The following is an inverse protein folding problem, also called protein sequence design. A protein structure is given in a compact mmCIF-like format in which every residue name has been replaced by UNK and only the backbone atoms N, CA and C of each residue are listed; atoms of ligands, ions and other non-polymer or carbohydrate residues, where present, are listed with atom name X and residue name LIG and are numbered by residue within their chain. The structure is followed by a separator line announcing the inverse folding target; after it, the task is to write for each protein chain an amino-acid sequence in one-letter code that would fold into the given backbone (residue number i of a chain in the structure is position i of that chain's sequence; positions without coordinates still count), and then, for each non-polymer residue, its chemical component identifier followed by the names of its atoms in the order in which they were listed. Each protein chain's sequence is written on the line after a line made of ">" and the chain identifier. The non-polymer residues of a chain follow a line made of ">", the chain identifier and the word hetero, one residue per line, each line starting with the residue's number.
data_IF_861630927975
#
_entry.id   IF_861630927975
#
_cell.length_a   1.000
_cell.length_b   1.000
_cell.length_c   1.000
_cell.angle_alpha   90.00
_cell.angle_beta   90.00
_cell.angle_gamma   90.00
#
_symmetry.space_group_name_H-M   'P 1'
#
loop_
_entity.id
_entity.type
_entity.pdbx_description
1 polymer ?
#
# COMPACT_ATOMS: atom_id res chain seq x y z
N UNK A 1 8.09 -24.96 -11.20
CA UNK A 1 9.25 -24.07 -11.49
C UNK A 1 10.38 -23.80 -10.77
N UNK A 2 11.66 -23.63 -10.33
CA UNK A 2 12.43 -23.45 -9.51
C UNK A 2 12.62 -22.04 -9.36
N UNK A 3 12.51 -21.69 -8.09
CA UNK A 3 11.97 -20.25 -7.15
C UNK A 3 13.38 -19.79 -6.53
N UNK A 4 13.50 -19.02 -7.39
CA UNK A 4 15.07 -18.29 -6.88
C UNK A 4 14.53 -17.46 -5.71
N UNK A 5 16.13 -17.02 -5.02
CA UNK A 5 15.78 -16.82 -3.72
C UNK A 5 16.81 -15.25 -3.64
N UNK A 6 16.81 -14.01 -4.13
CA UNK A 6 17.34 -13.00 -3.98
C UNK A 6 18.22 -12.96 -2.24
N UNK A 7 19.24 -12.54 -2.22
CA UNK A 7 19.32 -12.57 -0.57
C UNK A 7 20.52 -11.00 -0.25
N UNK A 8 20.04 -9.83 -0.41
CA UNK A 8 20.74 -8.84 0.02
C UNK A 8 21.54 -8.60 1.70
N UNK A 9 22.65 -8.47 1.71
CA UNK A 9 23.42 -8.25 2.64
C UNK A 9 24.17 -7.46 3.06
N UNK A 10 24.84 -6.55 4.24
CA UNK A 10 26.09 -5.61 4.71
C UNK A 10 26.97 -6.09 4.28
N UNK A 11 27.88 -5.27 4.70
CA UNK A 11 29.60 -5.17 4.84
C UNK A 11 29.69 -4.89 6.04
N UNK A 12 29.01 -4.30 6.89
CA UNK A 12 29.23 -3.55 8.07
C UNK A 12 29.27 -4.40 9.16
N UNK A 13 28.57 -5.75 9.11
CA UNK A 13 28.58 -6.50 10.67
C UNK A 13 29.87 -7.77 10.01
N UNK A 14 30.45 -7.99 11.47
CA UNK A 14 31.70 -9.16 11.54
C UNK A 14 31.43 -10.39 10.60
N UNK A 15 32.00 -10.93 9.39
CA UNK A 15 31.50 -11.68 8.54
C UNK A 15 30.67 -12.93 9.26
N UNK A 16 31.89 -13.18 10.15
CA UNK A 16 31.47 -14.82 10.92
C UNK A 16 30.15 -14.94 11.34
N UNK A 17 29.48 -13.79 12.07
CA UNK A 17 27.96 -13.67 12.64
C UNK A 17 26.81 -12.70 11.89
N UNK A 18 27.71 -11.96 10.89
CA UNK A 18 26.62 -11.30 9.89
C UNK A 18 26.66 -12.60 8.33
N UNK A 19 27.31 -12.31 7.17
CA UNK A 19 27.00 -12.73 6.27
C UNK A 19 27.14 -14.40 6.14
N UNK A 20 28.62 -14.70 6.60
CA UNK A 20 28.38 -16.22 6.76
C UNK A 20 27.28 -16.72 7.11
N UNK A 21 26.98 -16.52 9.03
CA UNK A 21 26.03 -17.26 9.27
C UNK A 21 24.63 -17.04 8.86
N UNK A 22 24.47 -15.93 8.19
CA UNK A 22 23.15 -15.90 7.50
C UNK A 22 23.19 -16.86 6.30
N UNK A 23 23.69 -16.31 5.36
CA UNK A 23 23.99 -17.60 4.31
C UNK A 23 24.34 -19.41 4.79
N UNK A 24 25.22 -19.73 5.40
CA UNK A 24 24.54 -20.77 6.41
C UNK A 24 23.97 -21.06 6.19
N UNK A 25 22.65 -20.60 7.11
CA UNK A 25 21.42 -20.86 7.78
C UNK A 25 20.64 -20.67 6.25
N UNK A 26 20.57 -19.39 5.31
CA UNK A 26 19.66 -19.55 4.04
C UNK A 26 20.23 -21.43 3.58
N UNK A 27 20.98 -21.91 2.91
CA UNK A 27 21.39 -23.24 2.80
C UNK A 27 21.26 -23.96 3.53
N UNK A 28 20.75 -24.07 4.51
CA UNK A 28 20.35 -25.52 5.48
C UNK A 28 18.70 -25.43 5.04
N UNK A 29 17.97 -24.55 5.12
CA UNK A 29 16.86 -24.02 5.11
C UNK A 29 16.77 -24.41 3.35
N UNK A 30 17.17 -23.98 2.15
CA UNK A 30 16.68 -24.32 1.01
C UNK A 30 17.01 -25.61 1.02
N UNK A 31 17.90 -26.41 1.63
CA UNK A 31 18.41 -27.48 1.48
C UNK A 31 16.96 -28.84 1.93
N UNK A 32 16.69 -27.75 3.06
CA UNK A 32 15.38 -28.82 4.05
C UNK A 32 14.08 -28.57 3.00
N UNK A 33 14.11 -27.54 2.20
CA UNK A 33 12.93 -27.01 1.19
C UNK A 33 12.85 -27.92 0.44
N UNK A 34 14.30 -28.19 -0.40
CA UNK A 34 14.72 -29.25 -1.65
C UNK A 34 13.65 -30.32 -1.65
N UNK A 35 13.97 -30.68 -0.78
CA UNK A 35 12.72 -32.39 -0.13
C UNK A 35 11.66 -32.14 -0.69
N UNK A 36 10.76 -31.00 -1.08
CA UNK A 36 9.76 -30.26 -1.44
C UNK A 36 9.07 -29.75 -2.49
N UNK A 37 10.31 -29.23 -2.75
CA UNK A 37 10.18 -27.82 -3.95
C UNK A 37 11.26 -27.60 -4.88
N UNK A 38 11.64 -27.52 -5.78
CA UNK A 38 12.82 -26.77 -6.76
C UNK A 38 12.71 -25.40 -6.23
N UNK A 39 13.99 -24.87 -5.26
CA UNK A 39 13.98 -23.90 -4.92
C UNK A 39 15.90 -23.64 -5.50
N UNK A 40 15.82 -22.59 -6.79
CA UNK A 40 17.50 -22.37 -7.02
C UNK A 40 18.05 -20.67 -5.88
N UNK A 41 19.24 -21.16 -5.77
CA UNK A 41 19.76 -19.67 -4.86
C UNK A 41 20.36 -18.92 -5.71
N UNK A 42 20.01 -17.56 -6.04
CA UNK A 42 21.24 -16.74 -6.78
C UNK A 42 22.26 -16.31 -5.42
N UNK A 43 23.05 -16.68 -5.48
CA UNK A 43 24.39 -15.71 -4.84
C UNK A 43 24.58 -14.63 -5.30
N UNK A 44 24.91 -13.18 -4.52
CA UNK A 44 24.99 -12.06 -4.93
C UNK A 44 26.47 -12.39 -5.32
N UNK A 45 27.38 -13.08 -6.04
CA UNK A 45 28.84 -12.99 -6.45
C UNK A 45 29.99 -11.87 -6.36
N UNK A 46 29.94 -11.06 -5.63
CA UNK A 46 30.98 -9.91 -5.26
C UNK A 46 31.89 -9.85 -5.65
N UNK A 47 32.83 -11.27 -5.11
CA UNK A 47 34.13 -11.74 -5.31
C UNK A 47 34.59 -11.55 -6.92
N UNK A 48 33.73 -11.85 -7.65
CA UNK A 48 34.10 -12.07 -9.32
C UNK A 48 34.20 -9.83 -9.90
N UNK A 49 33.36 -9.36 -9.23
CA UNK A 49 33.65 -8.10 -9.53
C UNK A 49 34.63 -7.26 -9.37
N UNK A 50 35.18 -7.70 -8.17
CA UNK A 50 36.46 -6.74 -7.38
C UNK A 50 37.60 -6.99 -7.88
N UNK A 51 37.80 -8.19 -8.42
CA UNK A 51 38.85 -8.80 -9.18
C UNK A 51 39.10 -9.17 -10.77
N UNK A 52 38.61 -8.08 -11.53
CA UNK A 52 38.59 -7.72 -13.02
C UNK A 52 38.77 -6.56 -13.32
N UNK A 53 40.10 -5.90 -13.65
CA UNK A 53 40.62 -4.92 -13.94
C UNK A 53 40.13 -4.32 -15.31
N UNK A 54 40.03 -5.06 -16.26
CA UNK A 54 39.77 -5.27 -17.55
C UNK A 54 38.38 -4.96 -17.88
N UNK A 55 37.38 -4.99 -17.08
CA UNK A 55 36.12 -4.28 -17.33
C UNK A 55 35.41 -3.00 -16.95
N UNK A 56 36.52 -1.99 -17.94
CA UNK A 56 35.44 -0.60 -17.24
C UNK A 56 34.24 -0.22 -17.88
N UNK A 57 33.04 -1.33 -17.43
CA UNK A 57 31.76 -0.33 -18.14
C UNK A 57 31.30 -0.58 -16.93
N UNK A 58 31.15 0.83 -16.86
CA UNK A 58 30.74 2.20 -15.72
C UNK A 58 29.20 1.64 -14.65
N UNK A 59 29.35 2.04 -13.88
CA UNK A 59 28.88 1.41 -12.75
C UNK A 59 27.19 1.30 -12.90
N UNK A 60 26.56 1.41 -13.85
CA UNK A 60 25.39 1.33 -14.38
C UNK A 60 24.94 -0.03 -14.93
N UNK A 61 25.97 -1.11 -15.27
CA UNK A 61 25.82 -1.98 -15.89
C UNK A 61 25.30 -3.17 -14.64
N UNK A 62 26.52 -2.84 -13.58
CA UNK A 62 26.26 -3.84 -12.15
C UNK A 62 24.56 -3.11 -11.91
N UNK A 63 24.21 -2.24 -11.16
CA UNK A 63 23.01 -1.68 -10.94
C UNK A 63 22.29 -2.41 -11.28
N UNK A 64 22.17 -2.43 -12.62
CA UNK A 64 21.01 -2.47 -13.43
C UNK A 64 20.70 -4.46 -13.52
N UNK A 65 21.86 -5.03 -13.29
CA UNK A 65 21.96 -6.62 -12.92
C UNK A 65 21.77 -7.02 -11.72
N UNK A 66 21.86 -6.00 -10.57
CA UNK A 66 21.24 -6.27 -9.03
C UNK A 66 19.88 -6.21 -9.10
N UNK A 67 19.16 -5.28 -9.89
CA UNK A 67 17.64 -5.12 -9.84
C UNK A 67 16.98 -5.95 -10.92
N UNK A 68 16.88 -6.61 -11.93
CA UNK A 68 17.03 -7.68 -12.65
C UNK A 68 16.78 -8.94 -12.15
N UNK A 69 17.77 -9.54 -11.20
CA UNK A 69 17.72 -10.21 -10.45
C UNK A 69 16.93 -9.89 -9.38
N UNK A 70 16.77 -9.07 -8.81
CA UNK A 70 15.44 -9.01 -7.83
C UNK A 70 14.19 -9.16 -8.14
N UNK A 71 14.06 -8.48 -9.72
CA UNK A 71 12.86 -8.75 -10.37
C UNK A 71 12.67 -10.34 -11.12
N UNK A 72 13.72 -11.19 -10.47
CA UNK A 72 13.62 -12.51 -11.38
C UNK A 72 13.26 -14.07 -9.86
N UNK A 73 13.46 -13.04 -9.02
CA UNK A 73 13.47 -13.97 -7.36
C UNK A 73 11.79 -13.97 -6.54
N UNK A 74 11.91 -15.09 -6.64
CA UNK A 74 10.62 -15.54 -6.10
C UNK A 74 10.17 -15.22 -4.90
N UNK A 75 11.66 -15.13 -3.82
CA UNK A 75 11.62 -14.31 -2.72
C UNK A 75 12.67 -13.61 -2.49
N UNK A 76 13.10 -12.16 -1.29
CA UNK A 76 13.86 -11.21 -1.08
C UNK A 76 14.36 -11.48 0.37
N UNK A 77 15.29 -11.40 0.19
CA UNK A 77 15.73 -11.69 2.30
C UNK A 77 16.93 -10.43 1.93
N UNK A 78 16.46 -9.91 3.44
CA UNK A 78 17.64 -8.54 3.29
C UNK A 78 18.00 -8.77 5.10
N UNK A 79 19.06 -8.28 5.10
CA UNK A 79 19.55 -7.77 6.47
C UNK A 79 19.61 -6.35 6.88
N UNK A 80 18.83 -6.14 7.61
CA UNK A 80 18.01 -5.09 8.14
C UNK A 80 19.33 -4.87 9.45
N UNK A 81 20.50 -5.70 9.69
CA UNK A 81 20.96 -5.05 10.98
C UNK A 81 21.60 -3.75 11.07
N UNK A 82 21.48 -3.22 12.15
CA UNK A 82 21.82 -1.79 12.29
C UNK A 82 23.43 -1.38 12.04
N UNK A 83 23.70 -0.83 10.58
CA UNK A 83 25.29 -0.51 10.18
C UNK A 83 25.55 0.11 11.39
N UNK A 84 24.76 1.37 12.00
CA UNK A 84 25.63 2.72 12.86
C UNK A 84 26.32 2.54 14.23
N UNK A 85 25.99 1.02 14.60
CA UNK A 85 27.04 0.68 15.61
C UNK A 85 28.04 -0.24 15.25
N UNK A 86 28.40 -0.40 14.17
CA UNK A 86 29.68 -1.13 13.78
C UNK A 86 30.72 -0.69 13.26
N UNK A 87 30.89 0.36 12.88
CA UNK A 87 32.21 0.76 12.15
C UNK A 87 32.58 2.20 13.54
N UNK A 88 32.32 2.30 14.46
CA UNK A 88 32.99 3.63 15.03
C UNK A 88 33.20 2.94 16.79
N UNK A 89 34.82 2.82 16.53
CA UNK A 89 35.44 2.53 17.48
C UNK A 89 35.23 3.37 19.08
N UNK A 90 34.65 3.90 18.52
CA UNK A 90 34.11 4.86 20.27
C UNK A 90 32.69 4.70 20.76
N UNK A 91 32.84 4.13 22.04
CA UNK A 91 32.30 3.72 22.92
C UNK A 91 30.80 5.22 22.76
N UNK A 92 30.34 4.89 21.94
CA UNK A 92 28.61 5.84 22.14
C UNK A 92 27.78 5.15 22.99
N UNK A 93 27.58 6.35 24.00
CA UNK A 93 26.97 5.78 25.49
C UNK A 93 25.63 5.64 24.98
N UNK A 94 24.84 4.45 25.75
CA UNK A 94 23.74 4.53 25.35
C UNK A 94 21.99 5.38 25.22
N UNK A 95 22.89 6.33 24.96
CA UNK A 95 21.22 7.08 25.96
C UNK A 95 21.18 8.33 24.32
N UNK A 96 21.95 7.86 23.44
CA UNK A 96 21.40 8.92 21.96
C UNK A 96 20.30 8.07 21.46
N UNK A 97 19.13 8.33 21.56
CA UNK A 97 18.07 8.09 20.80
C UNK A 97 18.36 8.28 19.56
N UNK A 98 18.86 8.17 18.35
CA UNK A 98 18.98 8.24 17.03
C UNK A 98 18.71 7.32 16.07
N UNK A 99 17.80 7.33 15.26
CA UNK A 99 17.72 6.16 14.00
C UNK A 99 18.53 5.73 13.87
N UNK A 100 18.27 4.43 13.87
CA UNK A 100 19.74 3.33 13.81
C UNK A 100 19.54 3.51 11.87
N UNK A 101 20.62 3.57 11.33
CA UNK A 101 20.47 3.53 9.46
C UNK A 101 20.53 1.92 9.45
N UNK A 102 20.12 1.04 8.66
CA UNK A 102 20.61 0.32 7.82
C UNK A 102 21.35 0.59 6.73
N UNK A 103 22.17 -0.47 6.06
CA UNK A 103 23.19 -0.19 5.04
C UNK A 103 22.40 0.35 3.75
N UNK A 104 22.57 1.41 3.16
CA UNK A 104 21.98 1.99 1.90
C UNK A 104 22.14 1.32 0.63
N UNK A 105 22.89 0.31 0.38
CA UNK A 105 22.47 -0.90 -0.55
C UNK A 105 21.35 -1.58 -0.45
N UNK A 106 21.53 -2.26 0.79
CA UNK A 106 20.64 -3.16 1.34
C UNK A 106 19.31 -2.29 1.18
N UNK A 107 18.74 -0.86 1.53
CA UNK A 107 18.09 -0.03 1.64
C UNK A 107 17.19 0.02 0.24
N UNK A 108 17.96 0.49 -0.60
CA UNK A 108 18.00 0.42 -2.37
C UNK A 108 17.25 -0.46 -2.49
N UNK A 109 18.20 -1.79 -2.68
CA UNK A 109 17.61 -2.98 -2.71
C UNK A 109 16.11 -3.32 -2.80
N UNK A 110 16.12 -3.29 -0.71
CA UNK A 110 14.81 -3.67 -0.02
C UNK A 110 13.72 -2.43 -1.20
N UNK A 111 14.01 -1.15 -1.05
CA UNK A 111 12.98 -0.70 -1.37
C UNK A 111 12.49 -0.96 -3.15
N UNK A 112 13.37 -1.07 -3.82
CA UNK A 112 12.90 -1.99 -5.35
C UNK A 112 12.69 -3.31 -5.31
N UNK A 113 12.57 -4.63 -4.38
CA UNK A 113 12.16 -5.73 -4.03
C UNK A 113 10.79 -5.58 -3.33
N UNK A 114 10.47 -4.36 -2.63
CA UNK A 114 8.90 -4.03 -2.25
C UNK A 114 8.32 -3.72 -2.92
N UNK A 115 9.14 -2.83 -3.73
CA UNK A 115 8.11 -2.54 -5.27
C UNK A 115 7.63 -3.51 -6.48
N UNK A 116 8.97 -4.47 -6.51
CA UNK A 116 9.15 -5.35 -7.70
C UNK A 116 7.87 -6.86 -7.04
N UNK A 117 8.35 -7.69 -6.05
CA UNK A 117 7.63 -8.35 -5.42
C UNK A 117 6.46 -8.45 -4.45
N UNK A 118 6.31 -7.14 -3.83
CA UNK A 118 5.38 -7.20 -3.13
C UNK A 118 6.40 -7.64 -1.61
N UNK A 119 5.12 -6.81 -0.34
CA UNK A 119 5.51 -6.85 0.93
C UNK A 119 5.80 -8.61 1.30
N UNK A 120 4.80 -9.24 0.83
CA UNK A 120 4.60 -11.07 1.09
C UNK A 120 5.62 -11.61 1.20
N UNK A 121 6.84 -11.22 0.09
CA UNK A 121 7.39 -11.68 -0.64
C UNK A 121 8.91 -11.43 0.17
N UNK A 122 8.82 -10.83 1.01
CA UNK A 122 9.97 -9.83 2.01
C UNK A 122 10.26 -10.58 3.20
N UNK A 123 11.53 -11.05 2.99
CA UNK A 123 11.91 -11.58 4.64
C UNK A 123 12.90 -10.54 5.32
N UNK A 124 12.99 -10.04 6.19
CA UNK A 124 13.82 -8.77 6.81
C UNK A 124 14.31 -9.48 7.85
N UNK A 125 15.59 -9.39 8.31
CA UNK A 125 16.66 -10.23 9.30
C UNK A 125 17.47 -9.35 9.56
N UNK A 126 17.30 -9.54 11.17
CA UNK A 126 18.51 -8.70 11.80
C UNK A 126 19.17 -9.10 13.47
N UNK A 127 20.37 -8.91 13.31
CA UNK A 127 21.11 -9.19 14.74
C UNK A 127 20.65 -8.26 15.63
N UNK A 128 19.73 -9.12 16.62
CA UNK A 128 19.31 -7.76 17.79
C UNK A 128 20.53 -7.81 18.85
N UNK A 129 21.75 -8.26 19.14
CA UNK A 129 22.49 -7.77 19.43
C UNK A 129 23.09 -6.29 19.13
N UNK A 130 22.79 -5.93 17.86
CA UNK A 130 23.17 -4.08 17.58
C UNK A 130 22.08 -3.13 17.35
N UNK A 131 20.59 -3.69 17.92
CA UNK A 131 19.43 -2.74 18.14
C UNK A 131 18.13 -3.53 18.14
N UNK A 132 17.24 -3.31 18.58
CA UNK A 132 15.63 -3.98 18.55
C UNK A 132 15.30 -3.60 17.27
N UNK A 133 14.02 -4.03 17.24
CA UNK A 133 12.96 -3.89 15.68
C UNK A 133 12.43 -2.39 15.68
N UNK A 134 12.07 -1.89 17.13
CA UNK A 134 11.72 -0.59 17.47
C UNK A 134 13.39 0.95 17.18
N UNK A 135 13.82 0.21 16.87
CA UNK A 135 15.64 1.00 16.79
C UNK A 135 15.66 1.17 14.45
N UNK A 136 14.69 0.08 14.15
CA UNK A 136 14.63 -0.03 12.60
C UNK A 136 13.98 1.60 11.91
N UNK A 137 14.21 2.23 10.75
CA UNK A 137 13.31 3.48 10.06
C UNK A 137 12.32 2.58 10.35
N UNK A 138 11.59 3.58 10.13
CA UNK A 138 10.38 3.58 10.31
C UNK A 138 9.35 2.57 9.14
N UNK A 139 9.57 3.05 8.08
CA UNK A 139 8.91 2.45 7.05
C UNK A 139 9.21 0.87 6.82
N UNK A 140 10.74 0.27 7.75
CA UNK A 140 10.96 -0.89 7.20
C UNK A 140 10.50 -1.62 8.57
N UNK A 141 10.24 -0.94 9.81
CA UNK A 141 9.99 -1.69 11.06
C UNK A 141 8.28 -2.44 10.65
N UNK A 142 7.78 -1.42 9.83
CA UNK A 142 6.35 -1.74 9.86
C UNK A 142 5.46 -2.49 8.73
N UNK A 143 6.99 -2.72 7.49
CA UNK A 143 6.83 -3.70 6.11
C UNK A 143 6.49 -5.45 6.25
N UNK A 144 7.28 -6.04 7.53
CA UNK A 144 7.09 -7.43 7.62
C UNK A 144 7.49 -7.80 9.19
N UNK A 145 7.30 -8.52 9.53
CA UNK A 145 7.34 -9.00 10.75
C UNK A 145 9.14 -9.29 10.56
N UNK A 146 9.80 -8.88 11.16
CA UNK A 146 11.22 -8.92 10.93
C UNK A 146 11.75 -10.30 11.98
N UNK A 147 12.53 -11.23 11.55
CA UNK A 147 13.00 -11.96 11.59
C UNK A 147 14.39 -12.19 12.70
N UNK A 148 14.33 -11.70 13.91
CA UNK A 148 15.40 -11.71 14.94
C UNK A 148 16.53 -12.90 14.93
N UNK A 149 17.78 -12.74 15.07
CA UNK A 149 19.08 -13.52 15.51
C UNK A 149 19.79 -12.96 16.83
N UNK A 150 20.36 -13.57 17.34
CA UNK A 150 20.84 -12.71 18.49
C UNK A 150 22.54 -13.64 18.73
N UNK A 151 23.73 -12.78 18.07
CA UNK A 151 25.08 -13.09 17.92
C UNK A 151 25.80 -11.94 18.15
N UNK A 152 26.61 -11.86 19.87
CA UNK A 152 27.84 -10.84 19.46
C UNK A 152 28.77 -11.35 19.13
N UNK A 153 29.69 -10.79 18.38
CA UNK A 153 31.03 -10.46 17.80
C UNK A 153 31.65 -11.94 18.19
N UNK A 154 32.10 -11.64 19.54
CA UNK A 154 32.91 -12.77 20.09
C UNK A 154 31.98 -14.30 20.73
N UNK A 155 30.75 -14.09 20.00
CA UNK A 155 30.18 -15.95 20.08
C UNK A 155 31.04 -17.14 19.71
N UNK A 156 30.35 -18.01 20.98
CA UNK A 156 31.55 -19.18 20.16
C UNK A 156 30.81 -20.20 19.35
N UNK A 157 31.45 -20.99 18.94
CA UNK A 157 30.82 -22.24 17.87
C UNK A 157 29.19 -22.42 18.54
N UNK A 158 29.56 -23.20 19.66
CA UNK A 158 27.87 -23.86 20.00
C UNK A 158 27.10 -22.66 20.26
N UNK A 159 27.22 -21.46 20.41
CA UNK A 159 26.43 -20.47 20.25
C UNK A 159 25.47 -20.45 19.28
N UNK A 160 26.53 -20.05 18.11
CA UNK A 160 26.29 -19.96 16.67
C UNK A 160 25.46 -21.03 15.84
N UNK A 161 25.93 -22.11 16.28
CA UNK A 161 25.17 -23.51 15.90
C UNK A 161 23.66 -23.56 16.43
N UNK A 162 23.96 -23.16 17.41
CA UNK A 162 22.49 -23.36 18.00
C UNK A 162 21.26 -22.12 17.95
N UNK A 163 21.81 -20.78 17.58
CA UNK A 163 21.54 -19.69 16.95
C UNK A 163 20.79 -20.27 15.70
N UNK A 164 21.97 -20.64 14.82
CA UNK A 164 21.89 -21.04 13.47
C UNK A 164 20.69 -22.19 12.96
N UNK A 165 20.54 -23.03 13.96
CA UNK A 165 18.93 -23.90 13.79
C UNK A 165 18.26 -23.43 13.81
N UNK A 166 17.96 -22.38 15.14
CA UNK A 166 16.75 -21.35 15.24
C UNK A 166 16.22 -20.77 13.87
N UNK A 167 17.02 -19.79 13.60
CA UNK A 167 16.85 -19.02 12.33
C UNK A 167 16.93 -19.55 10.59
N UNK A 168 17.35 -20.71 10.97
CA UNK A 168 17.42 -21.87 9.65
C UNK A 168 15.65 -22.30 10.03
N UNK A 169 15.05 -23.00 10.66
CA UNK A 169 14.12 -23.45 11.61
C UNK A 169 12.57 -22.59 10.83
N UNK A 170 12.61 -21.08 11.27
CA UNK A 170 12.63 -19.72 11.09
C UNK A 170 12.18 -19.41 9.69
N UNK A 171 13.57 -19.49 9.04
CA UNK A 171 13.59 -19.30 7.72
C UNK A 171 12.92 -20.37 6.35
N UNK A 172 12.58 -21.11 6.85
CA UNK A 172 12.17 -22.66 6.02
C UNK A 172 10.53 -21.99 6.25
N UNK A 173 10.04 -21.59 7.37
CA UNK A 173 8.34 -21.14 6.84
C UNK A 173 8.40 -20.16 6.57
N UNK A 174 9.15 -19.07 6.68
CA UNK A 174 9.36 -18.07 6.18
C UNK A 174 9.16 -17.87 4.33
N UNK A 175 10.09 -18.58 4.07
CA UNK A 175 10.26 -18.94 2.49
C UNK A 175 9.22 -19.88 2.24
N UNK A 176 8.47 -20.68 2.67
CA UNK A 176 7.40 -21.37 2.37
C UNK A 176 6.29 -20.51 2.25
N UNK A 177 5.58 -19.69 3.15
CA UNK A 177 4.72 -18.70 2.88
C UNK A 177 4.86 -17.96 1.54
N UNK A 178 6.41 -17.23 1.64
CA UNK A 178 6.12 -16.51 0.27
C UNK A 178 6.99 -17.10 -0.85
N UNK A 179 6.51 -18.54 -1.07
CA UNK A 179 6.75 -19.46 -2.14
C UNK A 179 5.41 -19.78 -2.31
N UNK A 180 4.51 -20.00 -1.19
CA UNK A 180 3.38 -20.66 -1.24
C UNK A 180 2.12 -19.62 -1.76
N UNK A 181 2.44 -18.19 -1.36
CA UNK A 181 1.49 -16.99 -1.78
C UNK A 181 1.31 -17.10 -3.32
N UNK A 182 0.24 -17.06 -4.15
CA UNK A 182 0.61 -17.25 -5.25
C UNK A 182 1.37 -16.23 -5.98
N UNK A 183 2.04 -16.29 -6.92
CA UNK A 183 2.84 -14.97 -7.46
C UNK A 183 1.13 -13.97 -7.33
N UNK A 184 2.06 -12.29 -7.10
CA UNK A 184 1.48 -11.46 -7.14
C UNK A 184 0.70 -11.56 -8.51
N UNK A 185 -0.51 -11.96 -9.37
CA UNK A 185 -1.05 -12.43 -10.44
C UNK A 185 -0.49 -11.11 -10.94
N UNK A 186 -0.28 -11.41 -12.28
CA UNK A 186 -0.14 -10.33 -13.40
C UNK A 186 -1.01 -9.10 -13.36
N UNK A 187 -1.66 -9.87 -13.06
CA UNK A 187 -2.96 -8.59 -12.37
C UNK A 187 -2.88 -7.58 -11.56
N UNK A 188 -1.51 -7.76 -10.18
CA UNK A 188 -1.58 -7.47 -9.67
C UNK A 188 -0.11 -6.33 -9.88
N UNK A 189 0.41 -6.56 -10.74
CA UNK A 189 1.79 -5.76 -10.96
C UNK A 189 1.46 -4.68 -12.54
N UNK A 190 0.30 -4.87 -12.88
CA UNK A 190 -0.44 -3.89 -13.58
C UNK A 190 -0.29 -2.51 -13.42
N UNK A 191 -1.17 -1.96 -12.83
CA UNK A 191 -1.01 -0.38 -12.32
C UNK A 191 0.04 -0.17 -11.47
N UNK A 192 0.73 0.96 -11.87
CA UNK A 192 1.57 1.79 -10.93
C UNK A 192 0.43 2.52 -10.05
N UNK A 193 0.54 3.01 -8.61
CA UNK A 193 -0.67 3.73 -7.85
C UNK A 193 -0.16 5.19 -7.77
N UNK A 194 -0.71 6.01 -8.77
CA UNK A 194 -0.42 7.60 -9.03
C UNK A 194 -0.90 8.17 -7.13
N UNK A 195 -0.08 7.34 -6.01
CA UNK A 195 -0.16 7.93 -4.80
C UNK A 195 1.01 8.18 -4.59
N UNK A 196 0.60 9.12 -3.21
CA UNK A 196 2.03 10.04 -2.71
C UNK A 196 1.70 9.47 -1.49
N UNK A 197 0.37 9.12 -0.90
CA UNK A 197 0.38 8.58 0.30
C UNK A 197 -0.89 7.36 0.09
N UNK A 198 -0.92 6.57 1.53
CA UNK A 198 -1.43 5.29 1.29
C UNK A 198 -3.61 5.25 0.84
N UNK A 199 -4.23 6.59 0.17
CA UNK A 199 -5.32 6.47 -0.12
C UNK A 199 -5.66 7.82 -0.69
N UNK A 200 -4.23 8.70 -0.78
CA UNK A 200 -4.14 9.98 -1.92
C UNK A 200 -3.53 9.94 -2.76
N UNK A 201 -3.85 10.24 -4.31
CA UNK A 201 -2.89 10.85 -5.45
C UNK A 201 -2.39 11.94 -5.10
N UNK A 202 -2.16 12.89 -3.96
CA UNK A 202 -2.25 14.37 -3.89
C UNK A 202 -1.20 14.14 -2.75
N UNK A 203 -0.69 15.48 -1.79
CA UNK A 203 -0.22 16.27 -0.55
C UNK A 203 -1.52 16.80 0.04
N UNK A 204 -1.42 16.64 1.46
CA UNK A 204 -2.35 17.68 2.05
C UNK A 204 -2.12 18.66 1.96
N UNK A 205 -3.30 19.46 1.62
CA UNK A 205 -3.09 20.51 1.45
C UNK A 205 -3.24 21.05 -0.22
N UNK A 206 -2.66 20.52 -1.33
CA UNK A 206 -2.27 20.67 -2.76
C UNK A 206 -3.61 21.33 -3.53
N UNK A 207 -3.29 22.01 -4.17
CA UNK A 207 -4.90 22.43 -5.02
C UNK A 207 -5.10 21.72 -6.14
N UNK A 208 -6.10 20.89 -5.81
CA UNK A 208 -6.50 19.54 -6.95
C UNK A 208 -7.14 20.42 -7.99
N UNK A 209 -8.02 21.81 -7.90
CA UNK A 209 -9.20 22.05 -8.96
C UNK A 209 -9.04 23.40 -9.04
N UNK A 210 -9.57 24.06 -10.24
CA UNK A 210 -9.18 25.50 -10.26
C UNK A 210 -10.67 26.04 -10.96
N UNK A 211 -11.41 26.73 -10.45
CA UNK A 211 -12.45 26.82 -11.49
C UNK A 211 -12.16 28.76 -11.02
N UNK A 212 -12.70 29.70 -12.23
CA UNK A 212 -12.99 30.93 -12.90
C UNK A 212 -14.30 31.07 -12.85
N UNK A 213 -14.85 32.08 -12.13
CA UNK A 213 -16.28 32.81 -12.16
C UNK A 213 -16.63 33.73 -13.19
N UNK A 214 -17.84 33.94 -13.65
CA UNK A 214 -18.23 34.61 -14.61
C UNK A 214 -17.89 36.02 -14.67
N UNK A 215 -17.17 36.42 -13.55
CA UNK A 215 -16.81 37.45 -13.47
C UNK A 215 -14.99 37.50 -13.08
N UNK A 216 -14.75 36.99 -13.67
CA UNK A 216 -12.82 36.37 -13.49
C UNK A 216 -12.75 36.29 -12.47
N UNK A 217 -12.82 35.55 -11.39
CA UNK A 217 -12.33 35.44 -10.10
C UNK A 217 -11.99 33.79 -10.13
N UNK A 218 -10.69 33.61 -10.04
CA UNK A 218 -10.53 32.63 -9.66
C UNK A 218 -11.06 31.89 -8.46
N UNK A 219 -10.94 30.62 -8.10
CA UNK A 219 -10.54 30.20 -6.83
C UNK A 219 -10.31 29.04 -7.08
N UNK A 220 -9.37 28.16 -6.22
CA UNK A 220 -8.94 27.15 -5.83
C UNK A 220 -9.60 26.38 -5.05
N UNK A 221 -9.50 25.02 -5.01
CA UNK A 221 -9.85 24.00 -3.71
C UNK A 221 -8.77 22.86 -3.82
N UNK A 222 -8.78 22.68 -2.34
CA UNK A 222 -8.03 21.34 -1.65
C UNK A 222 -8.97 20.83 -0.78
N UNK A 223 -8.37 19.38 -0.28
CA UNK A 223 -9.05 18.72 0.94
C UNK A 223 -7.97 19.47 2.12
N UNK A 224 -8.83 19.73 3.04
CA UNK A 224 -8.71 19.88 4.38
C UNK A 224 -8.51 18.67 5.37
N UNK A 225 -8.71 17.51 5.22
CA UNK A 225 -8.55 16.52 5.77
C UNK A 225 -7.64 15.10 5.41
N UNK A 226 -7.07 14.23 6.08
CA UNK A 226 -6.51 13.54 5.76
C UNK A 226 -7.16 11.86 6.17
N UNK A 227 -8.71 12.77 6.41
CA UNK A 227 -9.26 11.17 6.39
C UNK A 227 -10.35 11.49 5.28
N UNK A 228 -10.18 9.94 4.38
CA UNK A 228 -10.80 9.54 3.59
C UNK A 228 -11.87 8.67 3.45
N UNK A 229 -12.98 8.49 2.91
CA UNK A 229 -13.60 7.35 1.69
C UNK A 229 -13.16 6.98 0.78
N UNK A 230 -12.46 6.67 -0.17
CA UNK A 230 -12.13 6.29 -1.51
C UNK A 230 -12.82 4.82 -2.05
N UNK A 231 -12.86 5.17 -3.00
CA UNK A 231 -12.82 3.69 -4.11
C UNK A 231 -11.92 4.20 -5.16
N UNK A 232 -11.26 2.97 -5.93
CA UNK A 232 -10.40 3.18 -6.75
C UNK A 232 -9.95 2.32 -7.51
N UNK A 233 -10.29 2.27 -8.75
CA UNK A 233 -10.55 1.32 -10.51
C UNK A 233 -9.58 1.29 -11.13
N UNK A 234 -8.54 0.17 -11.42
CA UNK A 234 -7.59 0.46 -12.12
C UNK A 234 -7.70 -0.67 -13.49
N UNK A 235 -7.59 -0.38 -14.53
CA UNK A 235 -8.03 -1.69 -15.29
C UNK A 235 -6.68 -2.57 -15.59
N UNK A 236 -6.90 -3.96 -15.71
CA UNK A 236 -6.56 -4.53 -16.17
C UNK A 236 -6.34 -5.32 -17.16
N UNK A 237 -5.17 -5.66 -18.18
CA UNK A 237 -4.25 -5.70 -18.03
C UNK A 237 -3.92 -3.73 -18.38
N UNK A 238 -2.84 -3.55 -17.45
CA UNK A 238 -2.11 -1.86 -18.35
C UNK A 238 -2.52 -1.71 -19.03
N UNK A 239 -2.96 -0.33 -19.98
CA UNK A 239 -3.44 0.28 -20.92
C UNK A 239 -1.75 0.13 -22.08
N UNK A 240 -1.72 -0.07 -23.27
CA UNK A 240 -0.43 0.12 -23.83
C UNK A 240 -0.36 1.65 -24.05
N UNK A 241 -1.19 2.04 -24.54
CA UNK A 241 -1.42 3.65 -24.30
C UNK A 241 -1.27 4.20 -23.41
N UNK A 242 -1.26 5.42 -23.04
CA UNK A 242 -1.98 6.04 -22.01
C UNK A 242 -2.94 7.32 -22.94
N UNK A 243 -4.47 7.40 -21.95
CA UNK A 243 -5.33 8.20 -22.41
C UNK A 243 -5.10 9.44 -22.61
N UNK A 244 -5.88 10.33 -23.54
CA UNK A 244 -5.06 11.65 -23.94
C UNK A 244 -5.82 12.66 -22.61
N UNK A 245 -4.80 14.06 -22.57
CA UNK A 245 -5.99 14.34 -21.50
C UNK A 245 -7.28 15.44 -22.48
N UNK A 246 -6.90 15.63 -23.70
CA UNK A 246 -7.99 16.01 -24.39
C UNK A 246 -9.22 15.02 -24.05
N UNK A 247 -9.08 13.87 -23.94
CA UNK A 247 -10.28 12.79 -24.04
C UNK A 247 -10.63 13.14 -22.69
N UNK A 248 -10.00 13.03 -21.72
CA UNK A 248 -10.08 13.05 -20.11
C UNK A 248 -10.79 14.08 -19.26
N UNK A 249 -10.32 15.47 -20.19
CA UNK A 249 -10.97 16.58 -20.10
C UNK A 249 -12.68 16.77 -20.58
N UNK A 250 -12.91 15.97 -21.73
CA UNK A 250 -13.71 15.87 -22.14
C UNK A 250 -15.18 15.17 -21.57
N UNK A 251 -14.95 14.25 -20.89
CA UNK A 251 -15.88 13.25 -20.16
C UNK A 251 -15.83 13.29 -18.46
N UNK A 252 -14.82 14.07 -17.87
CA UNK A 252 -15.04 14.13 -16.52
C UNK A 252 -15.98 14.83 -16.10
N UNK A 253 -16.54 15.94 -16.51
CA UNK A 253 -17.94 16.42 -16.28
C UNK A 253 -19.07 15.39 -15.95
N UNK A 254 -19.04 14.02 -16.44
CA UNK A 254 -19.58 13.01 -16.23
C UNK A 254 -19.17 11.74 -15.08
N UNK A 255 -18.27 12.46 -14.64
CA UNK A 255 -17.23 11.13 -13.83
C UNK A 255 -18.37 11.06 -12.15
N UNK A 256 -18.74 10.27 -12.10
CA UNK A 256 -19.41 9.89 -10.61
C UNK A 256 -18.86 10.21 -9.70
N UNK A 257 -19.16 11.20 -8.71
CA UNK A 257 -18.76 10.91 -7.56
C UNK A 257 -18.68 9.95 -6.15
N UNK A 258 -17.88 10.29 -5.69
CA UNK A 258 -18.63 9.19 -4.12
C UNK A 258 -19.05 10.24 -2.83
N UNK A 259 -20.16 10.31 -3.31
CA UNK A 259 -21.13 11.36 -2.77
C UNK A 259 -22.08 11.30 -2.26
N UNK A 260 -22.86 11.84 -1.53
CA UNK A 260 -24.57 11.60 -0.97
C UNK A 260 -25.25 12.23 -2.12
N UNK A 261 -25.18 13.42 -2.38
CA UNK A 261 -26.05 14.03 -3.84
C UNK A 261 -25.30 14.08 -5.08
N UNK A 262 -25.66 13.51 -6.03
CA UNK A 262 -25.29 13.72 -7.49
C UNK A 262 -25.57 14.81 -7.60
N UNK A 263 -24.80 15.80 -7.29
CA UNK A 263 -24.73 17.77 -7.40
C UNK A 263 -24.17 17.79 -8.30
N UNK A 264 -24.76 19.17 -8.99
CA UNK A 264 -23.49 19.48 -10.47
C UNK A 264 -21.81 19.68 -9.77
N UNK A 265 -21.68 18.72 -10.42
CA UNK A 265 -19.83 18.27 -10.42
C UNK A 265 -19.49 20.05 -11.30
N UNK A 266 -18.42 20.22 -10.10
CA UNK A 266 -17.13 20.82 -11.42
C UNK A 266 -16.30 20.04 -11.49
N UNK A 267 -15.52 20.49 -12.90
CA UNK A 267 -14.74 19.75 -13.49
C UNK A 267 -13.34 20.79 -13.98
N UNK A 268 -12.77 20.21 -13.77
CA UNK A 268 -11.11 20.71 -14.31
C UNK A 268 -9.95 19.58 -14.55
N UNK A 269 -8.80 20.58 -15.13
CA UNK A 269 -7.69 19.60 -15.60
C UNK A 269 -6.62 20.20 -13.67
N UNK A 270 -5.66 19.01 -13.87
CA UNK A 270 -4.92 19.30 -13.00
C UNK A 270 -3.20 18.51 -13.19
N UNK A 271 -2.03 18.31 -12.48
CA UNK A 271 -0.87 17.63 -12.79
C UNK A 271 -1.43 16.28 -13.44
N UNK A 272 -1.94 15.77 -12.48
CA UNK A 272 -2.44 13.94 -12.21
C UNK A 272 -3.45 13.69 -13.56
N UNK A 273 -4.03 15.04 -14.18
CA UNK A 273 -5.13 14.76 -15.44
C UNK A 273 -6.59 15.17 -15.42
N UNK A 274 -7.58 14.47 -15.57
CA UNK A 274 -8.50 15.32 -15.52
C UNK A 274 -9.54 14.80 -14.06
N UNK A 275 -9.74 15.93 -13.10
CA UNK A 275 -11.33 15.85 -11.90
C UNK A 275 -12.38 16.54 -12.25
N UNK A 276 -13.19 15.59 -11.67
CA UNK A 276 -14.78 15.65 -11.41
C UNK A 276 -14.54 16.51 -9.74
N UNK A 277 -15.63 17.92 -9.35
CA UNK A 277 -15.07 17.37 -8.03
C UNK A 277 -16.68 18.03 -7.20
N UNK A 278 -16.92 18.06 -5.95
CA UNK A 278 -18.34 18.92 -5.70
C UNK A 278 -17.38 19.53 -4.51
N UNK A 279 -17.90 20.77 -4.40
CA UNK A 279 -17.51 21.80 -3.19
C UNK A 279 -18.01 21.71 -1.96
N UNK A 280 -17.60 21.34 -0.61
CA UNK A 280 -18.02 20.95 0.89
C UNK A 280 -18.65 22.28 1.43
N UNK A 281 -17.82 23.40 1.86
CA UNK A 281 -18.37 24.73 2.00
C UNK A 281 -18.01 25.83 0.99
N UNK A 282 -18.50 27.11 0.80
CA UNK A 282 -17.95 27.93 0.42
C UNK A 282 -17.30 28.72 1.20
N UNK A 283 -16.09 29.06 1.15
CA UNK A 283 -15.47 30.18 1.99
C UNK A 283 -15.71 31.12 1.17
N UNK A 284 -15.29 32.08 2.54
CA UNK A 284 -15.20 33.69 1.58
C UNK A 284 -13.76 33.67 0.63
N UNK A 285 -13.78 34.60 0.08
CA UNK A 285 -12.73 34.70 -0.69
C UNK A 285 -11.24 33.57 -0.75
N UNK A 286 -11.19 33.17 -2.38
CA UNK A 286 -9.87 32.66 -2.28
C UNK A 286 -9.94 30.84 -2.25
N UNK A 287 -10.13 30.26 -1.33
CA UNK A 287 -9.99 28.91 -1.39
C UNK A 287 -11.09 27.86 -0.90
N UNK A 288 -11.41 27.16 -1.98
CA UNK A 288 -12.56 26.16 -1.35
C UNK A 288 -12.43 24.82 -0.61
N UNK A 289 -12.99 23.99 0.06
CA UNK A 289 -13.02 22.94 0.80
C UNK A 289 -13.35 21.84 -0.18
N UNK A 290 -13.00 21.38 -0.69
CA UNK A 290 -13.56 19.47 -1.63
C UNK A 290 -14.18 18.91 -0.52
N UNK A 291 -14.96 18.23 -1.27
CA UNK A 291 -15.78 17.51 0.09
C UNK A 291 -16.15 16.33 -0.82
N UNK A 292 -15.76 16.08 -1.77
CA UNK A 292 -15.94 14.56 -2.55
C UNK A 292 -15.02 14.73 -4.27
N UNK A 293 -14.28 14.30 -4.89
CA UNK A 293 -13.74 14.36 -6.31
C UNK A 293 -13.42 13.18 -6.93
N UNK A 294 -13.45 12.78 -8.16
CA UNK A 294 -13.54 11.66 -8.75
C UNK A 294 -11.68 12.26 -9.82
N UNK A 295 -10.28 11.71 -10.15
CA UNK A 295 -9.51 11.81 -10.42
C UNK A 295 -9.43 10.88 -11.96
N UNK A 296 -9.13 11.36 -12.95
CA UNK A 296 -8.74 10.40 -14.37
C UNK A 296 -7.42 10.77 -14.67
N UNK A 297 -7.00 9.15 -14.28
CA UNK A 297 -5.59 9.49 -14.85
C UNK A 297 -5.20 8.74 -16.35
N UNK A 298 -4.15 9.37 -17.01
CA UNK A 298 -3.87 8.92 -18.46
C UNK A 298 -3.62 7.28 -18.27
N UNK A 299 -3.42 6.88 -17.31
CA UNK A 299 -3.52 5.31 -17.23
C UNK A 299 -4.71 5.10 -16.98
N UNK A 300 -5.38 5.26 -17.45
CA UNK A 300 -7.20 4.76 -16.91
C UNK A 300 -7.01 4.45 -15.98
N UNK A 301 -6.60 5.03 -14.98
CA UNK A 301 -6.54 4.49 -13.13
C UNK A 301 -7.67 5.99 -12.85
N UNK A 302 -8.78 5.56 -12.02
CA UNK A 302 -10.02 6.65 -11.78
C UNK A 302 -9.95 6.15 -10.28
N UNK A 303 -9.47 6.91 -9.49
CA UNK A 303 -9.61 7.65 -8.11
C UNK A 303 -10.90 8.68 -8.06
N UNK A 304 -12.09 8.06 -7.14
CA UNK A 304 -12.92 8.70 -6.21
C UNK A 304 -12.73 8.69 -5.18
N UNK A 305 -12.71 9.90 -4.48
CA UNK A 305 -12.19 10.28 -2.45
C UNK A 305 -13.68 11.20 -2.25
N UNK A 306 -14.07 11.31 -1.17
CA UNK A 306 -14.86 11.38 -0.29
C UNK A 306 -14.17 12.10 1.27
N UNK A 307 -14.15 13.07 1.53
CA UNK A 307 -14.19 13.95 2.64
C UNK A 307 -16.07 14.30 3.32
N UNK A 308 -16.20 14.22 2.86
CA UNK A 308 -17.96 14.88 3.09
C UNK A 308 -19.07 13.51 3.36
N UNK A 309 -18.36 12.18 3.71
CA UNK A 309 -19.03 10.89 4.46
C UNK A 309 -19.09 10.51 5.58
N UNK A 310 -17.63 10.93 6.22
CA UNK A 310 -17.48 11.16 7.05
C UNK A 310 -17.60 12.96 8.21
N UNK A 311 -18.22 12.64 9.01
CA UNK A 311 -18.52 14.38 9.97
C UNK A 311 -17.58 14.36 10.87
N UNK A 312 -16.88 15.36 10.54
CA UNK A 312 -15.95 15.83 11.80
C UNK A 312 -16.78 16.68 12.85
N UNK A 313 -17.56 17.73 11.96
CA UNK A 313 -17.89 18.32 12.55
C UNK A 313 -19.47 18.26 13.13
N UNK A 314 -19.73 18.77 14.36
CA UNK A 314 -20.97 18.56 14.80
C UNK A 314 -22.79 19.11 13.87
N UNK A 315 -22.64 19.88 13.25
CA UNK A 315 -23.79 20.66 12.39
C UNK A 315 -25.16 20.78 13.29
N UNK A 316 -25.71 19.71 12.86
CA UNK A 316 -27.53 19.08 13.33
C UNK A 316 -27.50 18.50 13.89
N UNK A 317 -26.36 17.53 14.10
CA UNK A 317 -26.86 16.43 15.06
C UNK A 317 -26.75 16.24 16.06
N UNK A 318 -27.48 15.58 16.87
CA UNK A 318 -27.59 15.48 18.37
C UNK A 318 -26.26 15.62 19.25
N UNK A 319 -26.14 15.57 20.64
CA UNK A 319 -25.02 16.37 21.10
C UNK A 319 -24.55 14.56 21.16
N UNK A 320 -25.61 13.93 21.47
CA UNK A 320 -25.16 12.39 22.02
C UNK A 320 -24.20 12.02 21.14
N UNK A 321 -24.21 12.45 19.52
CA UNK A 321 -23.23 11.33 18.44
C UNK A 321 -21.92 12.03 18.85
N UNK A 322 -20.46 10.88 19.41
CA UNK A 322 -19.49 11.74 19.14
C UNK A 322 -18.92 11.15 17.94
N UNK A 323 -18.03 12.67 17.51
CA UNK A 323 -17.23 12.38 16.80
C UNK A 323 -15.69 11.81 16.29
N UNK A 324 -15.10 11.68 15.26
CA UNK A 324 -15.38 11.72 14.41
C UNK A 324 -16.80 10.74 14.10
N UNK A 325 -17.81 10.87 12.73
CA UNK A 325 -18.98 9.86 12.93
C UNK A 325 -19.00 9.44 11.32
N UNK A 326 -19.73 8.31 11.34
CA UNK A 326 -19.83 7.93 9.76
C UNK A 326 -21.33 6.85 10.05
N UNK A 327 -22.14 7.34 9.34
CA UNK A 327 -24.00 6.83 9.17
C UNK A 327 -23.15 5.48 8.22
N UNK A 328 -23.55 4.20 9.01
CA UNK A 328 -23.27 3.20 7.88
C UNK A 328 -24.28 3.06 6.72
N UNK A 329 -25.78 2.89 6.88
CA UNK A 329 -26.56 3.07 5.79
C UNK A 329 -26.40 4.03 4.62
N UNK A 330 -25.51 5.32 4.85
CA UNK A 330 -25.32 6.43 3.54
C UNK A 330 -24.36 5.57 3.17
N UNK A 331 -23.27 5.57 3.84
CA UNK A 331 -21.72 4.89 3.35
C UNK A 331 -22.20 3.48 2.78
N UNK A 332 -22.91 2.56 3.24
CA UNK A 332 -22.94 1.43 2.40
C UNK A 332 -23.80 1.75 0.93
N UNK A 333 -24.63 2.69 0.48
CA UNK A 333 -25.25 3.23 -0.23
C UNK A 333 -25.28 3.75 -1.12
N UNK A 334 -23.68 4.58 -0.36
CA UNK A 334 -22.91 5.73 -1.92
C UNK A 334 -22.11 4.63 -2.24
N UNK A 335 -21.06 3.69 -1.31
CA UNK A 335 -20.00 2.79 -2.44
C UNK A 335 -20.75 1.77 -3.51
N UNK A 336 -22.35 1.18 -2.98
CA UNK A 336 -23.11 0.52 -4.01
C UNK A 336 -23.22 1.36 -5.08
N UNK A 337 -23.76 2.59 -5.19
CA UNK A 337 -23.97 3.25 -6.22
C UNK A 337 -22.85 3.68 -7.02
N UNK A 338 -21.99 4.00 -6.47
CA UNK A 338 -20.73 4.54 -6.82
C UNK A 338 -19.63 3.41 -7.72
N UNK A 339 -19.37 2.33 -7.40
CA UNK A 339 -18.76 1.11 -8.24
C UNK A 339 -19.43 0.86 -9.30
N UNK A 340 -21.14 0.51 -9.51
CA UNK A 340 -21.98 0.36 -10.43
C UNK A 340 -21.50 1.59 -11.67
N UNK A 341 -22.02 2.91 -10.95
CA UNK A 341 -21.44 3.99 -11.54
C UNK A 341 -19.99 4.27 -12.35
N UNK A 342 -19.48 3.50 -11.71
CA UNK A 342 -17.55 3.91 -12.29
C UNK A 342 -17.91 2.67 -13.07
N UNK A 343 -17.95 1.99 -13.05
CA UNK A 343 -17.86 0.97 -13.92
C UNK A 343 -18.50 1.00 -15.44
N UNK A 344 -19.72 1.65 -15.40
CA UNK A 344 -20.57 1.89 -16.08
C UNK A 344 -19.60 3.07 -16.97
N UNK A 345 -19.48 3.98 -16.34
CA UNK A 345 -18.59 5.34 -16.86
C UNK A 345 -17.00 5.11 -17.49
N UNK A 346 -16.40 3.51 -16.65
CA UNK A 346 -15.45 3.75 -17.43
C UNK A 346 -15.54 2.72 -19.26
N UNK A 347 -16.61 1.88 -19.27
CA UNK A 347 -16.93 1.75 -20.28
C UNK A 347 -17.61 2.59 -21.54
N UNK A 348 -18.93 3.19 -21.26
CA UNK A 348 -19.24 4.19 -21.75
C UNK A 348 -18.19 5.24 -22.27
N UNK A 349 -17.46 5.85 -21.29
CA UNK A 349 -16.50 7.10 -21.82
C UNK A 349 -15.16 6.90 -21.98
N UNK A 350 -14.73 5.92 -21.31
CA UNK A 350 -13.64 5.76 -21.64
C UNK A 350 -13.17 4.09 -22.18
N UNK A 351 -14.00 3.63 -22.72
CA UNK A 351 -13.79 2.33 -23.70
C UNK A 351 -12.86 1.30 -22.32
N UNK A 352 -12.83 1.42 -21.45
CA UNK A 352 -12.08 0.70 -20.52
C UNK A 352 -13.39 -0.62 -20.21
N UNK A 353 -13.16 -1.99 -20.94
CA UNK A 353 -13.44 -3.21 -20.02
C UNK A 353 -12.71 -3.94 -19.13
N UNK A 354 -13.76 -4.92 -18.64
CA UNK A 354 -12.82 -5.68 -17.34
C UNK A 354 -11.88 -6.37 -18.23
N UNK A 355 -10.91 -7.33 -17.52
CA UNK A 355 -11.63 -7.61 -15.73
C UNK A 355 -10.64 -6.04 -15.10
N UNK A 356 -10.99 -5.51 -13.76
CA UNK A 356 -10.29 -4.34 -12.84
C UNK A 356 -9.84 -4.68 -11.95
N UNK A 357 -9.28 -3.52 -11.09
CA UNK A 357 -8.57 -4.14 -9.91
C UNK A 357 -9.44 -3.06 -9.31
N UNK A 358 -9.83 -3.56 -8.30
CA UNK A 358 -11.05 -2.52 -7.58
C UNK A 358 -10.56 -2.34 -6.13
N UNK A 359 -9.93 -1.04 -5.48
CA UNK A 359 -9.65 -1.26 -4.36
C UNK A 359 -10.68 -0.05 -3.62
N UNK A 360 -11.33 -0.67 -2.65
CA UNK A 360 -12.39 0.34 -1.32
C UNK A 360 -11.42 0.56 -0.24
N UNK A 361 -11.75 1.75 0.22
CA UNK A 361 -10.96 2.17 1.81
C UNK A 361 -11.65 3.28 2.39
N UNK A 362 -11.13 3.11 3.49
CA UNK A 362 -11.29 4.52 4.59
C UNK A 362 -10.12 4.50 4.84
N UNK A 363 -9.26 5.74 5.27
CA UNK A 363 -8.05 6.48 5.80
C UNK A 363 -8.16 7.38 6.69
N UNK A 364 -7.37 7.49 7.94
CA UNK A 364 -7.74 8.69 8.66
C UNK A 364 -8.30 7.88 9.76
N UNK A 365 -9.41 7.12 10.12
CA UNK A 365 -10.85 6.48 10.41
C UNK A 365 -9.94 6.04 11.89
N UNK A 366 -9.02 5.57 12.79
CA UNK A 366 -8.98 5.71 14.21
C UNK A 366 -9.61 6.80 14.89
N UNK A 367 -10.60 6.19 15.97
CA UNK A 367 -11.52 6.58 17.08
C UNK A 367 -12.79 7.04 16.26
N UNK A 368 -12.89 6.63 14.44
CA UNK A 368 -14.47 6.71 13.60
C UNK A 368 -15.24 6.18 14.65
N UNK A 369 -16.43 6.43 15.31
CA UNK A 369 -18.22 6.34 15.24
C UNK A 369 -18.86 5.86 13.79
N UNK A 370 -19.34 4.62 14.09
CA UNK A 370 -20.11 4.24 12.95
C UNK A 370 -21.90 3.88 13.38
N UNK A 371 -22.52 4.74 12.90
CA UNK A 371 -23.86 5.11 13.14
C UNK A 371 -24.51 3.77 12.22
N UNK A 372 -24.93 2.55 13.40
CA UNK A 372 -25.91 1.39 12.22
C UNK A 372 -27.25 1.54 12.25
N UNK A 373 -27.77 2.40 13.15
CA UNK A 373 -29.53 3.09 13.37
C UNK A 373 -28.98 4.41 14.17
N UNK A 374 -30.13 4.92 14.15
CA UNK A 374 -30.16 6.07 15.65
C UNK A 374 -29.93 5.37 16.70
N UNK A 375 -30.08 4.31 17.20
CA UNK A 375 -30.25 3.38 18.47
C UNK A 375 -28.51 2.76 18.72
N UNK A 376 -27.83 2.53 17.48
CA UNK A 376 -27.33 2.08 17.71
C UNK A 376 -25.78 2.13 16.76
N UNK A 377 -24.58 2.91 18.03
CA UNK A 377 -23.86 3.12 17.37
C UNK A 377 -22.68 2.45 18.23
N UNK A 378 -21.41 2.53 17.14
CA UNK A 378 -20.60 1.09 17.27
C UNK A 378 -18.97 2.11 17.45
N UNK A 379 -18.40 1.79 17.75
CA UNK A 379 -16.93 2.43 17.36
C UNK A 379 -16.45 2.48 19.30
N UNK A 380 -15.07 2.73 19.36
CA UNK A 380 -14.26 3.94 18.22
C UNK A 380 -13.80 2.61 17.28
N UNK A 381 -13.14 2.83 15.66
CA UNK A 381 -12.48 2.00 15.00
C UNK A 381 -11.19 2.02 15.45
N UNK A 382 -10.91 0.75 15.80
CA UNK A 382 -9.57 0.89 16.54
C UNK A 382 -8.23 0.44 15.25
N UNK A 383 -8.25 0.63 14.15
CA UNK A 383 -7.45 0.72 12.54
C UNK A 383 -7.40 2.10 12.14
N UNK A 384 -5.99 2.89 11.93
CA UNK A 384 -6.05 4.17 11.32
C UNK A 384 -6.82 3.75 9.78
N UNK A 385 -6.43 2.73 9.03
CA UNK A 385 -6.74 2.25 7.84
C UNK A 385 -7.80 1.39 7.61
N UNK A 386 -8.88 1.16 6.98
CA UNK A 386 -9.22 -0.16 6.25
C UNK A 386 -9.52 -0.19 4.82
N UNK A 387 -8.61 -1.53 4.22
CA UNK A 387 -8.33 -1.38 2.57
C UNK A 387 -9.35 -3.02 1.85
N UNK A 388 -9.91 -2.86 0.84
CA UNK A 388 -9.98 -4.12 0.23
C UNK A 388 -9.76 -3.66 -1.11
N UNK A 389 -8.59 -4.70 -1.42
CA UNK A 389 -8.20 -4.83 -2.79
C UNK A 389 -8.66 -6.35 -3.55
N UNK A 390 -9.61 -6.00 -4.62
CA UNK A 390 -10.43 -7.13 -5.11
C UNK A 390 -9.61 -6.81 -7.33
N UNK A 391 -9.84 -7.98 -7.93
CA UNK A 391 -10.13 -8.14 -9.19
C UNK A 391 -11.81 -8.04 -9.16
N UNK A 392 -12.32 -7.42 -10.41
CA UNK A 392 -13.57 -7.67 -10.62
C UNK A 392 -13.31 -7.67 -12.35
N UNK A 393 -13.83 -9.29 -12.51
CA UNK A 393 -13.32 -10.38 -13.76
C UNK A 393 -14.64 -9.57 -14.94
N UNK A 394 -15.72 -9.22 -14.01
CA UNK A 394 -16.82 -9.22 -15.12
C UNK A 394 -17.78 -8.00 -14.71
N UNK A 395 -18.86 -7.63 -15.37
CA UNK A 395 -19.58 -6.64 -14.66
C UNK A 395 -20.78 -7.04 -14.09
N UNK A 396 -20.57 -8.44 -13.09
CA UNK A 396 -21.39 -9.24 -12.85
C UNK A 396 -22.05 -8.38 -11.70
N UNK A 397 -23.34 -7.96 -11.32
CA UNK A 397 -23.52 -7.10 -10.03
C UNK A 397 -23.35 -7.92 -8.79
N UNK A 398 -24.10 -9.83 -8.48
CA UNK A 398 -23.37 -10.20 -7.69
C UNK A 398 -21.51 -10.35 -7.00
N UNK A 399 -21.11 -10.45 -8.09
CA UNK A 399 -19.20 -10.08 -7.91
C UNK A 399 -19.47 -8.19 -7.26
N UNK A 400 -19.78 -7.83 -7.59
CA UNK A 400 -19.42 -6.32 -6.90
C UNK A 400 -20.84 -6.27 -6.03
N UNK A 401 -21.67 -7.44 -5.64
CA UNK A 401 -21.94 -7.31 -4.06
C UNK A 401 -21.32 -7.72 -3.21
N UNK A 402 -20.84 -8.84 -3.46
CA UNK A 402 -19.71 -9.68 -3.08
C UNK A 402 -18.80 -9.33 -2.17
N UNK A 403 -17.79 -8.56 -2.89
CA UNK A 403 -16.26 -7.28 -2.93
C UNK A 403 -17.23 -6.07 -1.47
N UNK A 404 -18.59 -5.55 -2.22
CA UNK A 404 -18.89 -4.78 -1.24
C UNK A 404 -19.07 -5.32 0.14
N UNK A 405 -19.91 -6.17 -0.01
CA UNK A 405 -19.82 -7.06 2.02
C UNK A 405 -18.60 -7.19 2.35
N UNK A 406 -17.71 -7.98 1.64
CA UNK A 406 -16.21 -8.31 1.77
C UNK A 406 -15.37 -6.86 2.59
N UNK A 407 -15.71 -5.59 2.21
CA UNK A 407 -14.99 -4.41 2.72
C UNK A 407 -15.91 -3.72 3.71
N UNK A 408 -17.26 -3.94 3.63
CA UNK A 408 -18.13 -3.86 4.78
C UNK A 408 -17.81 -4.52 6.12
N UNK A 409 -17.61 -5.50 5.72
CA UNK A 409 -17.39 -6.49 7.34
C UNK A 409 -15.43 -6.25 7.88
N UNK A 410 -15.35 -5.51 6.77
CA UNK A 410 -13.82 -5.26 7.35
C UNK A 410 -13.85 -4.26 8.44
N UNK A 411 -14.73 -2.82 7.72
CA UNK A 411 -14.88 -1.84 8.73
C UNK A 411 -15.90 -2.41 9.82
N UNK A 412 -16.85 -3.79 10.15
CA UNK A 412 -16.72 -3.92 11.33
C UNK A 412 -15.90 -4.75 12.18
N UNK A 413 -15.30 -5.70 11.63
CA UNK A 413 -14.14 -6.03 12.49
C UNK A 413 -13.03 -4.97 12.50
N UNK A 414 -12.99 -4.02 12.16
CA UNK A 414 -12.16 -2.93 12.80
C UNK A 414 -13.00 -2.04 14.07
N UNK A 415 -13.72 -2.45 14.27
CA UNK A 415 -14.70 -1.99 15.43
C UNK A 415 -14.39 -2.80 16.51
N UNK A 416 -14.31 -4.02 16.39
CA UNK A 416 -13.96 -5.25 17.00
C UNK A 416 -15.65 -5.79 16.99
N UNK A 417 -16.29 -6.18 16.19
CA UNK A 417 -17.78 -6.55 15.96
C UNK A 417 -17.66 -7.35 14.54
N UNK A 418 -18.82 -7.85 14.33
CA UNK A 418 -19.07 -8.64 12.59
C UNK A 418 -20.48 -8.32 12.29
N UNK A 419 -20.36 -7.72 11.36
CA UNK A 419 -21.32 -7.10 10.20
C UNK A 419 -22.62 -8.04 10.18
N UNK A 420 -23.80 -7.13 10.63
CA UNK A 420 -25.02 -8.27 10.64
C UNK A 420 -25.58 -8.72 9.01
N UNK A 421 -26.03 -9.89 8.69
CA UNK A 421 -26.19 -10.66 7.52
C UNK A 421 -27.03 -9.47 6.77
N UNK A 422 -28.16 -9.42 7.75
CA UNK A 422 -29.02 -8.30 6.60
C UNK A 422 -29.28 -7.09 6.91
N UNK A 423 -27.92 -6.04 7.51
CA UNK A 423 -28.26 -4.75 7.77
C UNK A 423 -27.77 -3.73 6.60
N UNK A 424 -29.03 -3.08 6.93
CA UNK A 424 -29.76 -1.82 6.01
C UNK A 424 -30.44 -2.58 4.61
N UNK A 425 -30.70 -4.29 4.54
CA UNK A 425 -31.02 -4.64 3.63
C UNK A 425 -30.26 -5.24 2.08
N UNK A 426 -29.00 -4.64 2.66
CA UNK A 426 -27.85 -4.67 2.07
C UNK A 426 -27.64 -6.54 1.20
N UNK A 427 -27.68 -6.45 -0.13
CA UNK A 427 -27.71 -5.61 -1.35
C UNK A 427 -28.96 -5.08 -1.32
N UNK A 428 -29.17 -4.07 -1.63
CA UNK A 428 -30.46 -2.86 -1.55
C UNK A 428 -31.09 -3.98 -3.09
N UNK A 429 -32.29 -4.55 -2.16
CA UNK A 429 -33.48 -5.02 -2.91
C UNK A 429 -33.79 -4.36 -4.31
N UNK A 430 -33.24 -5.08 -5.28
CA UNK A 430 -33.97 -4.62 -6.44
C UNK A 430 -35.70 -4.02 -6.52
N UNK A 431 -35.47 -2.52 -7.20
CA UNK A 431 -37.24 -2.06 -6.87
C UNK A 431 -38.22 -3.13 -7.66
N UNK A 432 -38.61 -3.69 -7.03
CA UNK A 432 -40.15 -4.56 -8.07
C UNK A 432 -41.01 -3.51 -8.79
#
# INVERSE_FOLDING_TARGET
>A
MAIKLFWSWQSESPVRIGRIFIRDALKEAIDQLKLSADIEEPERDTTKIDHDPGRASGGTGLVRDILNRIDAAGVFVADVTSASKIGSGVDIQPESAGNKLINSNVALELGYALRALGEQKLILLFNSHYGWQEDLPFDVRNLADAIAFTLAPNAGRPEIELERKKLTARLVSAIERGVQEPEPSAEQSGATPATFNKAAYFQGGEVLAQSVDSNGRGASYSYSTDTFCYLRMMPLPKLERALALSTLSEVVHRAPLLSRQPGGALSGTNAYGAIGFEIGSQPGRGRGKLAASTQLFASGEIWSLSAALIAHERGERPAWIKLPFLASVVFERVYYDQLRALVAFAQEYLSLGPPWQIECGLTGILGLNVGLSPDDIRGPVRKADVSLRRTLKSEDEAAMDKLLLEFFALLHEAMGSVRPTALHGFPPGRPR
#
